data_IF_286708534962
#
_entry.id   IF_286708534962
#
_cell.length_a   1.000
_cell.length_b   1.000
_cell.length_c   1.000
_cell.angle_alpha   90.00
_cell.angle_beta   90.00
_cell.angle_gamma   90.00
#
_symmetry.space_group_name_H-M   'P 1'
#
loop_
_entity.id
_entity.type
_entity.pdbx_description
1 polymer ?
#
# COMPACT_ATOMS: atom_id res chain seq x y z
N UNK A 1 5.49 -2.01 1.79
CA UNK A 1 4.52 -2.80 2.46
C UNK A 1 4.64 -2.03 3.91
N UNK A 2 5.51 -2.00 5.57
CA UNK A 2 4.94 -1.55 6.64
C UNK A 2 4.19 0.17 6.33
N UNK A 3 4.81 0.95 5.45
CA UNK A 3 4.32 1.82 5.15
C UNK A 3 3.01 2.26 4.49
N UNK A 4 2.40 1.15 3.80
CA UNK A 4 1.22 1.05 3.24
C UNK A 4 0.03 0.52 4.15
N UNK A 5 0.70 -0.51 4.88
CA UNK A 5 0.07 -0.98 6.21
C UNK A 5 -0.49 0.10 6.93
N UNK A 6 0.36 1.08 7.42
CA UNK A 6 0.12 2.26 8.34
C UNK A 6 -1.03 3.16 7.90
N UNK A 7 -1.01 3.36 6.61
CA UNK A 7 -1.67 4.41 5.50
C UNK A 7 -2.98 3.92 5.86
N UNK A 8 -3.14 2.51 5.50
CA UNK A 8 -4.63 1.39 4.79
C UNK A 8 -5.45 0.98 6.08
N UNK A 9 -4.68 0.74 7.39
CA UNK A 9 -5.43 0.75 8.83
C UNK A 9 -5.47 1.82 9.30
N UNK A 10 -4.93 2.93 9.26
CA UNK A 10 -5.50 4.06 9.54
C UNK A 10 -7.01 4.77 8.96
N UNK A 11 -6.62 4.42 7.93
CA UNK A 11 -8.16 4.76 6.79
C UNK A 11 -9.65 3.97 7.39
N UNK A 12 -9.41 2.92 7.77
CA UNK A 12 -9.49 1.23 7.88
C UNK A 12 -10.69 1.29 9.26
N UNK A 13 -10.06 2.11 10.21
CA UNK A 13 -10.07 2.56 11.47
C UNK A 13 -11.32 3.56 11.27
N UNK A 14 -10.88 4.64 11.04
CA UNK A 14 -11.65 5.68 10.63
C UNK A 14 -12.81 5.14 9.85
N UNK A 15 -12.90 4.98 9.10
CA UNK A 15 -13.86 4.27 7.83
C UNK A 15 -15.19 3.23 8.80
N UNK A 16 -14.39 2.50 9.62
CA UNK A 16 -15.24 1.87 10.92
C UNK A 16 -15.95 2.27 11.39
N UNK A 17 -15.71 3.78 11.99
CA UNK A 17 -15.95 4.46 13.03
C UNK A 17 -17.24 5.40 12.32
N UNK A 18 -16.94 5.47 11.06
CA UNK A 18 -17.81 6.40 10.06
C UNK A 18 -19.07 5.71 9.75
N UNK A 19 -19.16 3.79 9.94
CA UNK A 19 -20.06 3.22 9.69
C UNK A 19 -20.15 2.57 8.21
N UNK A 20 -19.14 2.96 7.85
CA UNK A 20 -18.35 1.72 6.50
C UNK A 20 -17.99 0.56 6.59
N UNK A 21 -18.47 -0.38 6.02
CA UNK A 21 -18.23 -1.76 7.09
C UNK A 21 -17.22 -2.24 5.93
N UNK A 22 -15.98 -2.56 6.63
CA UNK A 22 -14.37 -2.63 6.29
C UNK A 22 -14.03 -3.33 7.45
N UNK A 23 -13.38 -4.49 7.42
CA UNK A 23 -12.87 -5.66 8.31
C UNK A 23 -11.35 -4.91 8.47
N UNK A 24 -10.54 -4.42 9.73
CA UNK A 24 -9.52 -3.54 9.41
C UNK A 24 -8.81 -5.42 9.76
N UNK A 25 -8.53 -6.06 10.98
CA UNK A 25 -7.81 -7.17 10.35
C UNK A 25 -7.50 -8.05 8.94
N UNK A 26 -8.48 -7.68 8.44
CA UNK A 26 -8.33 -8.19 6.85
C UNK A 26 -7.36 -7.68 6.46
N UNK A 27 -7.88 -5.87 5.87
CA UNK A 27 -7.28 -4.90 5.49
C UNK A 27 -5.65 -4.72 6.21
N UNK A 28 -5.47 -4.89 7.38
CA UNK A 28 -4.23 -5.28 7.74
C UNK A 28 -3.47 -6.22 7.56
N UNK A 29 -3.52 -7.36 7.01
CA UNK A 29 -3.09 -8.37 7.01
C UNK A 29 -2.88 -8.62 5.27
N UNK A 30 -4.06 -8.34 4.33
CA UNK A 30 -3.57 -7.80 3.02
C UNK A 30 -2.79 -7.12 2.72
N UNK A 31 -3.08 -5.80 3.53
CA UNK A 31 -1.00 -5.13 3.37
C UNK A 31 -0.46 -5.04 3.77
N UNK A 32 -0.37 -5.94 4.76
CA UNK A 32 1.16 -6.54 4.98
C UNK A 32 2.19 -7.85 4.01
N UNK A 33 1.05 -8.50 3.62
CA UNK A 33 0.96 -9.03 2.39
C UNK A 33 1.22 -8.95 0.91
N UNK A 34 0.44 -8.26 0.42
CA UNK A 34 0.21 -7.53 -1.08
C UNK A 34 1.38 -7.79 -1.77
N UNK A 35 1.92 -7.86 -1.54
CA UNK A 35 3.81 -7.58 -2.33
C UNK A 35 4.33 -9.21 -1.91
N UNK A 36 4.14 -10.03 -1.76
CA UNK A 36 4.52 -11.23 -1.24
C UNK A 36 5.02 -11.62 -2.65
N UNK A 37 3.75 -11.88 -3.63
CA UNK A 37 4.06 -12.39 -4.99
C UNK A 37 5.25 -11.75 -5.82
N UNK A 38 6.11 -10.66 -5.42
CA UNK A 38 7.22 -10.43 -6.03
C UNK A 38 8.46 -10.98 -5.70
N UNK A 39 8.50 -11.94 -4.76
CA UNK A 39 9.14 -13.53 -4.78
C UNK A 39 9.24 -14.11 -5.56
N UNK A 40 7.77 -13.99 -5.92
CA UNK A 40 7.72 -15.58 -6.87
C UNK A 40 7.91 -15.06 -8.15
N UNK A 41 8.25 -13.97 -8.57
CA UNK A 41 9.01 -13.18 -10.14
C UNK A 41 10.23 -13.43 -10.33
N UNK A 42 10.83 -14.28 -10.55
CA UNK A 42 12.28 -15.06 -11.08
C UNK A 42 12.39 -15.06 -12.25
N UNK A 43 13.82 -15.30 -12.75
CA UNK A 43 14.30 -15.14 -13.88
C UNK A 43 13.52 -14.66 -15.32
N UNK A 44 12.59 -15.51 -16.35
CA UNK A 44 11.74 -14.38 -17.43
C UNK A 44 10.78 -13.88 -16.71
N UNK A 45 10.45 -14.17 -15.34
CA UNK A 45 9.06 -12.84 -15.11
C UNK A 45 9.70 -11.97 -14.36
N UNK A 46 10.92 -11.73 -13.90
CA UNK A 46 11.75 -10.39 -13.14
C UNK A 46 11.41 -9.61 -14.01
N UNK A 47 11.54 -9.00 -14.92
CA UNK A 47 10.77 -7.99 -16.25
C UNK A 47 9.20 -7.98 -16.14
N UNK A 48 8.55 -8.34 -15.56
CA UNK A 48 6.93 -8.51 -15.59
C UNK A 48 6.12 -8.19 -14.32
N UNK A 49 7.15 -8.24 -13.13
CA UNK A 49 6.44 -8.16 -11.56
C UNK A 49 5.30 -7.15 -11.78
N UNK A 50 5.48 -5.90 -12.73
CA UNK A 50 4.46 -5.30 -12.19
C UNK A 50 3.03 -5.92 -12.84
N UNK A 51 3.06 -7.32 -13.66
CA UNK A 51 1.42 -7.70 -13.72
C UNK A 51 1.58 -8.97 -13.32
N UNK A 52 2.75 -9.79 -13.04
CA UNK A 52 2.35 -11.09 -12.29
C UNK A 52 2.70 -10.88 -10.90
N UNK A 53 3.43 -10.27 -9.89
CA UNK A 53 3.24 -10.03 -8.75
C UNK A 53 1.72 -10.32 -7.83
N UNK A 54 0.78 -10.13 -8.77
CA UNK A 54 -0.80 -10.11 -8.58
C UNK A 54 -0.72 -11.52 -8.17
N UNK A 55 -0.69 -12.32 -9.32
CA UNK A 55 -0.85 -13.69 -9.34
C UNK A 55 -0.40 -14.17 -8.64
N UNK A 56 1.01 -14.51 -8.64
CA UNK A 56 1.95 -15.17 -7.21
C UNK A 56 1.55 -14.81 -5.75
N UNK A 57 1.07 -13.15 -5.40
CA UNK A 57 0.64 -13.07 -4.28
C UNK A 57 -0.92 -13.69 -3.91
N UNK A 58 -1.70 -13.98 -4.94
CA UNK A 58 -2.75 -14.65 -4.98
C UNK A 58 -2.21 -16.43 -4.51
N UNK A 59 -1.76 -17.35 -5.35
CA UNK A 59 -1.40 -18.26 -5.45
C UNK A 59 -0.55 -18.96 -4.02
N UNK A 60 0.58 -17.77 -3.75
CA UNK A 60 1.13 -18.04 -2.60
C UNK A 60 0.00 -18.00 -1.36
N UNK A 61 -0.81 -16.89 -1.02
CA UNK A 61 -1.86 -16.73 0.05
C UNK A 61 -3.08 -17.93 0.29
N UNK A 62 -3.47 -18.27 -1.36
CA UNK A 62 -4.20 -19.37 -1.31
C UNK A 62 -3.45 -20.86 -1.13
N UNK A 63 -2.27 -20.93 -1.17
CA UNK A 63 -1.64 -22.47 -0.76
C UNK A 63 -1.49 -22.42 1.17
N UNK A 64 -1.30 -20.97 1.16
CA UNK A 64 -0.93 -21.22 2.69
C UNK A 64 -2.38 -21.36 3.84
N UNK A 65 -3.78 -21.64 3.03
CA UNK A 65 -5.20 -21.51 3.36
C UNK A 65 -5.89 -20.06 4.15
N UNK A 66 -5.34 -18.86 3.54
CA UNK A 66 -5.85 -17.76 3.81
C UNK A 66 -6.38 -17.14 2.57
N UNK A 67 -7.39 -17.78 1.77
CA UNK A 67 -8.05 -17.18 0.94
C UNK A 67 -8.50 -16.23 0.59
N UNK A 68 -9.14 -15.76 1.62
CA UNK A 68 -10.01 -14.47 1.87
C UNK A 68 -9.07 -13.23 1.64
N UNK A 69 -7.94 -13.59 2.36
CA UNK A 69 -6.33 -12.27 2.31
C UNK A 69 -6.09 -12.39 1.12
N UNK A 70 -6.19 -13.88 0.17
CA UNK A 70 -5.31 -13.71 -1.12
C UNK A 70 -6.32 -12.66 -1.87
N UNK A 71 -7.81 -12.89 -1.52
CA UNK A 71 -8.48 -11.86 -3.19
C UNK A 71 -8.67 -10.73 -2.34
N UNK A 72 -7.94 -10.11 -1.38
CA UNK A 72 -8.38 -8.58 -0.84
C UNK A 72 -6.80 -8.24 -1.41
N UNK A 73 -5.63 -9.17 -0.99
CA UNK A 73 -4.26 -8.75 -0.79
C UNK A 73 -3.81 -8.86 -2.60
N UNK A 74 -4.28 -9.75 -4.20
CA UNK A 74 -4.15 -9.86 -4.92
C UNK A 74 -5.07 -8.54 -5.75
N UNK A 75 -5.90 -8.29 -5.16
CA UNK A 75 -6.90 -6.86 -5.86
C UNK A 75 -6.25 -5.79 -5.33
N UNK A 76 -4.77 -5.13 -5.73
CA UNK A 76 -4.59 -4.42 -5.32
C UNK A 76 -3.99 -3.32 -6.46
N UNK A 77 -4.50 -4.35 -7.83
CA UNK A 77 -4.43 -3.41 -8.95
C UNK A 77 -4.61 -1.94 -9.38
N UNK A 78 -3.89 -1.21 -9.84
CA UNK A 78 -4.92 0.05 -10.48
C UNK A 78 -4.91 -0.17 -12.06
N UNK A 79 -4.68 -1.14 -12.47
CA UNK A 79 -4.96 -1.49 -13.96
C UNK A 79 -6.30 -1.78 -13.98
N UNK A 80 -7.17 -2.58 -13.14
CA UNK A 80 -8.02 -2.99 -13.50
C UNK A 80 -9.15 -2.03 -12.55
N UNK A 81 -8.97 -0.83 -11.81
CA UNK A 81 -9.81 -0.34 -10.71
C UNK A 81 -11.16 -0.16 -11.19
N UNK A 82 -12.25 -0.88 -10.45
CA UNK A 82 -13.35 -0.76 -10.86
C UNK A 82 -14.00 -0.58 -9.67
N UNK A 83 -14.65 0.50 -9.09
CA UNK A 83 -14.79 0.42 -7.50
C UNK A 83 -16.36 -0.34 -7.15
N UNK A 84 -17.16 -0.88 -7.74
CA UNK A 84 -18.09 -1.47 -7.97
C UNK A 84 -18.12 -3.26 -7.74
N UNK A 85 -16.67 -3.25 -7.85
CA UNK A 85 -16.03 -4.95 -8.10
C UNK A 85 -15.11 -5.10 -6.96
N UNK A 86 -14.53 -3.84 -6.28
CA UNK A 86 -13.77 -4.71 -5.46
C UNK A 86 -14.14 -3.92 -3.82
N UNK A 87 -13.75 -4.99 -3.05
CA UNK A 87 -13.75 -4.66 -1.77
C UNK A 87 -13.12 -3.49 -1.05
N UNK A 88 -14.01 -2.68 0.11
CA UNK A 88 -13.70 -1.48 0.51
C UNK A 88 -12.09 -1.85 1.50
N UNK A 89 -11.91 -3.30 1.38
CA UNK A 89 -10.50 -3.21 1.65
C UNK A 89 -9.33 -3.16 0.76
N UNK A 90 -9.81 -3.57 -0.52
CA UNK A 90 -9.03 -3.84 -1.75
C UNK A 90 -8.72 -2.54 -2.35
N UNK A 91 -9.71 -1.18 -2.31
CA UNK A 91 -9.66 0.22 -2.30
C UNK A 91 -8.80 1.06 -1.48
N UNK A 92 -9.04 0.11 -0.11
CA UNK A 92 -8.26 1.08 0.78
C UNK A 92 -6.72 0.46 0.43
N UNK A 93 -6.53 -0.51 0.44
CA UNK A 93 -5.26 -0.77 -0.16
C UNK A 93 -4.28 -0.10 -1.23
N UNK A 94 -5.59 -0.15 -2.31
CA UNK A 94 -4.90 0.45 -3.54
C UNK A 94 -4.90 1.73 -3.33
N UNK A 95 -5.74 2.34 -2.44
CA UNK A 95 -4.98 3.79 -2.18
C UNK A 95 -3.76 4.23 -1.76
N UNK A 96 -3.97 2.85 -0.49
CA UNK A 96 -2.67 3.27 0.30
C UNK A 96 -1.11 2.78 -0.13
N UNK A 97 -1.29 1.99 -1.11
CA UNK A 97 -0.47 1.27 -1.88
C UNK A 97 0.53 2.68 -3.17
N UNK A 98 -0.73 3.15 -3.87
CA UNK A 98 -0.31 4.14 -4.92
C UNK A 98 0.09 5.53 -3.95
N UNK A 99 0.09 5.65 -2.71
CA UNK A 99 0.86 7.49 -1.84
C UNK A 99 1.83 6.76 -1.08
N UNK A 100 2.54 5.53 -1.26
CA UNK A 100 3.33 5.14 -0.30
C UNK A 100 4.36 5.12 -1.13
N UNK A 101 5.95 5.55 -0.91
CA UNK A 101 6.90 4.98 -1.46
C UNK A 101 7.93 5.18 -0.35
N UNK A 102 8.94 3.68 -0.52
CA UNK A 102 10.07 3.09 0.07
C UNK A 102 11.31 4.08 -0.88
N UNK A 103 12.03 4.66 0.04
CA UNK A 103 13.26 5.70 -0.23
C UNK A 103 14.69 4.93 0.55
N UNK A 104 15.57 4.55 0.62
CA UNK A 104 16.68 4.52 1.06
C UNK A 104 17.87 6.08 0.96
N UNK A 105 18.07 6.70 2.63
CA UNK A 105 18.90 7.30 2.61
C UNK A 105 20.39 7.60 2.69
N UNK A 106 20.72 8.70 2.70
CA UNK A 106 21.94 8.67 2.02
C UNK A 106 23.19 7.50 3.10
N UNK A 107 22.54 7.03 4.24
CA UNK A 107 23.40 5.89 5.16
C UNK A 107 23.12 4.84 4.64
N UNK A 108 21.75 4.92 3.31
CA UNK A 108 21.24 2.80 3.47
C UNK A 108 20.26 2.63 3.86
N UNK A 109 19.38 3.78 5.07
CA UNK A 109 18.52 3.50 5.54
C UNK A 109 16.97 3.16 5.02
N UNK A 110 16.30 2.52 5.39
CA UNK A 110 14.79 3.03 4.67
C UNK A 110 14.29 3.75 5.23
N UNK A 111 13.65 4.71 4.27
CA UNK A 111 12.88 5.59 4.60
C UNK A 111 11.19 5.65 4.04
N UNK A 112 10.69 5.72 4.69
CA UNK A 112 9.07 5.25 4.02
C UNK A 112 8.12 7.08 4.07
N UNK A 113 8.06 7.16 2.76
CA UNK A 113 7.67 8.49 2.37
C UNK A 113 5.88 8.54 2.20
N UNK A 114 5.19 9.26 2.74
CA UNK A 114 3.52 9.05 2.29
C UNK A 114 3.36 10.68 1.66
N UNK A 115 2.99 10.38 0.79
CA UNK A 115 2.80 11.35 -0.49
C UNK A 115 1.02 11.60 -0.24
N UNK A 116 0.49 13.05 -0.58
CA UNK A 116 -0.67 13.46 -1.01
C UNK A 116 -1.02 12.27 -1.82
N UNK A 117 -2.61 12.38 -2.82
CA UNK A 117 -2.78 11.91 -3.68
C UNK A 117 -2.04 12.45 -5.05
N UNK A 118 -2.24 13.53 -4.69
CA UNK A 118 -1.65 14.47 -5.80
C UNK A 118 -0.19 14.42 -6.38
N UNK A 119 0.86 14.63 -5.54
CA UNK A 119 2.30 15.11 -4.93
C UNK A 119 2.46 13.41 -5.63
N UNK A 120 1.72 12.00 -5.16
CA UNK A 120 2.16 10.66 -5.36
C UNK A 120 1.50 10.54 -7.46
N UNK A 121 0.93 11.01 -7.82
CA UNK A 121 0.63 10.91 -9.12
C UNK A 121 1.54 11.78 -9.79
N UNK A 122 2.06 12.92 -9.35
CA UNK A 122 3.09 13.67 -10.14
C UNK A 122 4.62 12.97 -10.03
N UNK A 123 5.03 12.19 -8.76
CA UNK A 123 6.01 11.65 -8.43
C UNK A 123 6.11 10.49 -9.80
N UNK A 124 4.80 9.55 -10.06
CA UNK A 124 4.80 8.60 -10.69
C UNK A 124 4.97 9.27 -12.42
N UNK A 125 4.43 10.29 -12.31
CA UNK A 125 5.08 10.94 -14.10
C UNK A 125 6.01 11.51 -14.26
N UNK A 126 6.56 11.61 -12.97
CA UNK A 126 8.35 11.96 -13.40
C UNK A 126 9.29 10.92 -13.13
N UNK A 127 8.84 9.59 -13.00
CA UNK A 127 9.72 8.78 -12.75
C UNK A 127 9.18 7.50 -14.38
N UNK A 128 8.25 7.97 -14.88
CA UNK A 128 8.03 7.23 -16.21
C UNK A 128 8.81 7.69 -17.01
N UNK A 129 10.18 7.35 -17.71
CA UNK A 129 10.76 7.71 -18.65
C UNK A 129 10.21 7.44 -20.16
N UNK A 130 9.25 6.24 -19.87
CA UNK A 130 8.35 5.79 -21.77
C UNK A 130 7.14 6.05 -21.56
N UNK A 131 6.50 7.53 -21.34
CA UNK A 131 5.08 7.90 -21.12
C UNK A 131 4.67 8.01 -22.80
N UNK A 132 4.06 6.46 -23.06
CA UNK A 132 3.16 6.54 -24.04
C UNK A 132 1.96 7.78 -23.60
N UNK A 133 0.93 7.89 -25.38
CA UNK A 133 -0.50 8.41 -24.71
C UNK A 133 -1.30 7.52 -23.86
N UNK A 134 -1.45 5.97 -24.34
CA UNK A 134 -1.93 5.53 -23.31
C UNK A 134 -1.85 5.21 -22.04
N UNK A 135 -0.39 5.39 -21.77
CA UNK A 135 -0.20 4.97 -20.10
C UNK A 135 -0.74 6.41 -19.82
N UNK A 136 -0.16 7.59 -20.06
CA UNK A 136 -0.76 8.83 -19.78
C UNK A 136 -2.52 9.25 -19.45
N UNK A 137 -3.11 8.45 -20.17
CA UNK A 137 -4.89 8.27 -19.93
C UNK A 137 -4.86 7.38 -18.81
N UNK A 138 -4.17 6.11 -18.80
CA UNK A 138 -4.57 5.04 -17.91
C UNK A 138 -4.26 6.08 -16.67
N UNK A 139 -3.36 6.26 -16.50
CA UNK A 139 -2.68 7.20 -15.37
C UNK A 139 -3.61 8.25 -14.66
N UNK A 140 -4.31 9.16 -15.65
CA UNK A 140 -5.33 10.39 -15.74
C UNK A 140 -6.70 9.51 -14.84
N UNK A 141 -6.85 8.53 -15.52
CA UNK A 141 -7.86 7.53 -15.17
C UNK A 141 -7.97 6.72 -13.69
N UNK A 142 -6.45 6.58 -13.81
CA UNK A 142 -6.42 5.63 -11.97
C UNK A 142 -6.90 6.99 -10.85
N UNK A 143 -6.12 7.87 -11.08
CA UNK A 143 -5.93 9.60 -10.36
C UNK A 143 -7.55 9.42 -10.06
N UNK A 144 -7.84 9.92 -11.25
CA UNK A 144 -9.63 11.21 -11.08
C UNK A 144 -10.26 9.74 -10.08
N UNK A 145 -10.26 7.98 -10.45
CA UNK A 145 -11.28 7.26 -9.73
C UNK A 145 -10.39 7.22 -8.23
N UNK A 146 -9.22 7.31 -7.57
CA UNK A 146 -8.55 7.51 -6.76
C UNK A 146 -9.37 8.92 -5.72
N UNK A 147 -8.98 10.12 -6.85
CA UNK A 147 -9.63 11.10 -6.22
C UNK A 147 -10.80 10.85 -5.75
N UNK A 148 -12.08 10.59 -6.64
CA UNK A 148 -13.37 10.50 -6.19
C UNK A 148 -13.68 9.50 -4.83
N UNK A 149 -12.41 8.19 -4.84
CA UNK A 149 -12.60 7.35 -3.62
C UNK A 149 -12.18 8.25 -2.43
N UNK A 150 -11.31 9.34 -2.59
CA UNK A 150 -10.50 10.35 -1.62
C UNK A 150 -12.03 11.29 -1.27
N UNK A 151 -12.69 11.52 -1.98
CA UNK A 151 -13.57 13.04 -1.46
C UNK A 151 -15.01 11.78 -0.96
N UNK A 152 -15.11 10.53 -1.23
CA UNK A 152 -16.07 9.85 -0.34
C UNK A 152 -15.29 9.51 0.49
N UNK A 153 -14.27 9.27 1.14
CA UNK A 153 -13.73 9.16 2.48
C UNK A 153 -14.09 10.20 3.11
N UNK A 154 -13.41 11.76 2.63
CA UNK A 154 -13.44 12.53 3.21
C UNK A 154 -14.97 13.27 3.68
N UNK A 155 -15.99 12.98 2.51
CA UNK A 155 -17.01 13.32 3.11
C UNK A 155 -17.78 12.31 4.00
N UNK A 156 -17.19 11.42 4.39
CA UNK A 156 -17.70 10.49 5.77
C UNK A 156 -16.90 10.79 7.04
N UNK A 157 -16.12 11.59 7.24
CA UNK A 157 -15.46 11.90 8.17
C UNK A 157 -13.70 11.02 7.98
N UNK A 158 -13.40 10.59 7.08
CA UNK A 158 -12.16 9.79 7.10
C UNK A 158 -11.27 10.89 6.80
N UNK A 159 -10.11 10.78 7.37
CA UNK A 159 -8.95 11.58 6.80
C UNK A 159 -8.17 10.74 6.59
N UNK A 160 -7.72 10.67 4.91
CA UNK A 160 -6.52 9.85 4.66
C UNK A 160 -5.34 9.52 4.93
N UNK A 161 -4.85 10.91 5.89
CA UNK A 161 -3.48 11.33 6.59
C UNK A 161 -3.32 11.16 7.62
N UNK A 162 -2.45 9.94 7.72
CA UNK A 162 -1.90 9.45 9.16
C UNK A 162 -0.92 10.63 9.64
N UNK A 163 -1.46 10.63 10.81
CA UNK A 163 -0.78 12.27 11.67
C UNK A 163 1.16 11.89 11.65
N UNK A 164 1.64 12.00 11.04
CA UNK A 164 3.30 11.88 11.11
C UNK A 164 3.59 12.21 12.47
N UNK A 165 3.46 11.20 13.33
CA UNK A 165 3.75 11.34 14.62
C UNK A 165 5.45 11.50 14.50
N UNK A 166 5.89 12.74 14.96
CA UNK A 166 7.00 13.15 14.36
C UNK A 166 7.86 12.38 15.17
N UNK A 167 9.47 12.32 14.47
CA UNK A 167 10.06 11.24 14.65
C UNK A 167 10.58 11.06 15.95
N UNK A 168 10.01 10.01 16.90
CA UNK A 168 10.54 10.11 18.37
C UNK A 168 12.06 10.20 18.37
N UNK A 169 12.61 11.37 18.87
CA UNK A 169 13.90 11.26 19.00
C UNK A 169 14.30 10.52 20.23
N UNK A 170 13.60 9.85 20.93
CA UNK A 170 13.50 9.66 22.67
C UNK A 170 13.64 7.55 22.32
N UNK A 171 14.17 7.24 21.05
CA UNK A 171 14.19 5.80 21.69
C UNK A 171 15.80 5.73 21.40
N UNK A 172 17.13 6.26 22.12
CA UNK A 172 18.58 5.58 22.66
C UNK A 172 18.19 4.13 23.12
N UNK A 173 18.69 3.04 22.28
CA UNK A 173 18.80 1.97 23.35
C UNK A 173 19.39 1.73 24.22
N UNK A 174 19.13 1.71 25.62
CA UNK A 174 20.20 1.43 26.71
C UNK A 174 20.19 0.30 26.41
N UNK A 175 21.74 0.30 26.12
CA UNK A 175 22.87 -0.90 26.40
C UNK A 175 22.58 -1.76 27.67
N UNK A 176 21.61 -2.89 27.17
CA UNK A 176 21.64 -3.49 28.25
C UNK A 176 23.34 -4.56 28.56
N UNK A 177 23.85 -3.68 29.48
CA UNK A 177 24.71 -4.60 30.47
C UNK A 177 24.68 -5.99 30.94
N UNK A 178 24.90 -6.92 29.99
CA UNK A 178 24.90 -8.04 30.62
C UNK A 178 26.32 -8.57 31.86
N UNK A 179 25.48 -9.01 33.12
CA UNK A 179 26.87 -9.08 34.11
C UNK A 179 27.70 -10.42 33.56
N UNK A 180 29.42 -9.91 33.43
CA UNK A 180 30.31 -11.06 33.25
C UNK A 180 30.48 -12.20 34.66
N UNK A 181 29.63 -13.02 33.77
CA UNK A 181 30.12 -14.51 34.62
C UNK A 181 31.28 -14.64 34.62
N UNK A 182 31.89 -14.52 35.90
CA UNK A 182 33.36 -15.06 36.27
C UNK A 182 33.43 -16.45 36.55
#
# INVERSE_FOLDING_TARGET
TIGVHHVAVHMARQALQAGIPVDIALCSAAALSHDIGKFGCRGRDARRIPYLHYYFTWQWLEGHGVPTIANIAANHSTWDLEFENLPGESLLLIYADFRVRGNRDAEGRERVQIFSLEAAYQEIFRKLADMTPEKQLRYRTVYAKLHDFEQYLLSHGVDPDPVQRGACTACTPKAALLPRRE
#
